data_IF_335837547942
#
_entry.id   IF_335837547942
#
_cell.length_a   1.000
_cell.length_b   1.000
_cell.length_c   1.000
_cell.angle_alpha   90.00
_cell.angle_beta   90.00
_cell.angle_gamma   90.00
#
_symmetry.space_group_name_H-M   'P 1'
#
loop_
_entity.id
_entity.type
_entity.pdbx_description
1 polymer ?
#
# COMPACT_ATOMS: atom_id res chain seq x y z
N UNK A 1 11.17 12.39 -13.72
CA UNK A 1 10.89 11.83 -12.82
C UNK A 1 9.75 10.43 -13.22
N UNK A 2 8.68 11.07 -14.00
CA UNK A 2 7.80 9.92 -14.45
C UNK A 2 8.38 8.66 -15.64
N UNK A 3 9.24 9.43 -16.11
CA UNK A 3 9.82 8.47 -17.07
C UNK A 3 10.77 7.13 -16.57
N UNK A 4 11.46 7.97 -15.24
CA UNK A 4 12.14 7.30 -14.61
C UNK A 4 11.26 5.84 -14.02
N UNK A 5 10.06 6.00 -13.17
CA UNK A 5 9.11 5.34 -12.86
C UNK A 5 8.62 4.31 -13.60
N UNK A 6 8.01 4.73 -14.94
CA UNK A 6 7.68 4.27 -15.96
C UNK A 6 8.76 2.69 -16.15
N UNK A 7 9.72 3.06 -16.65
CA UNK A 7 10.70 2.23 -16.43
C UNK A 7 11.71 1.30 -15.51
N UNK A 8 11.15 2.13 -14.10
CA UNK A 8 11.98 1.16 -12.94
C UNK A 8 11.34 -0.31 -13.14
N UNK A 9 12.21 -0.89 -12.84
CA UNK A 9 11.86 -2.70 -12.78
C UNK A 9 11.60 -2.83 -11.58
N UNK A 10 10.48 -3.86 -11.63
CA UNK A 10 9.84 -4.12 -10.39
C UNK A 10 11.07 -5.75 -9.85
N UNK A 11 11.85 -5.39 -9.32
CA UNK A 11 12.99 -6.41 -9.13
C UNK A 11 12.26 -7.87 -8.81
N UNK A 12 12.23 -9.19 -9.50
CA UNK A 12 11.91 -10.21 -9.34
C UNK A 12 12.12 -10.69 -7.63
N UNK A 13 11.49 -11.57 -6.82
CA UNK A 13 11.36 -12.06 -5.36
C UNK A 13 12.36 -12.38 -5.18
N UNK A 14 12.90 -12.96 -4.10
CA UNK A 14 14.02 -13.68 -3.86
C UNK A 14 14.06 -15.37 -3.78
N UNK A 15 15.01 -15.74 -4.65
CA UNK A 15 14.37 -16.78 -4.67
C UNK A 15 14.88 -17.82 -3.34
N UNK A 16 13.65 -18.26 -2.64
CA UNK A 16 13.22 -18.48 -1.17
C UNK A 16 13.36 -20.59 -1.52
N UNK A 17 13.55 -21.10 -2.40
CA UNK A 17 13.38 -22.31 -2.57
C UNK A 17 13.61 -23.12 -1.37
N UNK A 18 15.41 -22.57 -0.72
CA UNK A 18 16.39 -23.15 0.03
C UNK A 18 15.43 -23.05 1.65
N UNK A 19 14.45 -22.34 1.78
CA UNK A 19 13.60 -22.05 3.39
C UNK A 19 12.62 -23.16 3.06
N UNK A 20 11.93 -23.50 2.07
CA UNK A 20 11.12 -24.68 2.02
C UNK A 20 10.75 -25.12 0.88
N UNK A 21 11.06 -26.48 0.91
CA UNK A 21 10.83 -27.09 -0.37
C UNK A 21 9.70 -27.56 -1.20
N UNK A 22 8.82 -27.19 0.08
CA UNK A 22 7.07 -27.39 -0.46
C UNK A 22 5.99 -27.07 -0.35
N UNK A 23 6.85 -25.26 -0.17
CA UNK A 23 6.03 -24.16 0.33
C UNK A 23 5.79 -24.08 1.89
N UNK A 24 5.05 -23.04 2.11
CA UNK A 24 4.58 -22.74 3.38
C UNK A 24 2.64 -22.85 3.46
N UNK A 25 2.59 -23.66 4.45
CA UNK A 25 0.86 -23.73 4.83
C UNK A 25 0.32 -22.19 4.86
N UNK A 26 0.68 -21.64 6.14
CA UNK A 26 0.41 -19.78 5.85
C UNK A 26 1.64 -18.96 5.64
N UNK A 27 0.92 -17.78 5.07
CA UNK A 27 1.92 -17.41 4.99
C UNK A 27 1.41 -15.70 5.32
N UNK A 28 2.03 -15.02 6.10
CA UNK A 28 1.31 -13.65 6.75
C UNK A 28 2.64 -12.29 6.21
N UNK A 29 1.56 -11.50 5.70
CA UNK A 29 2.01 -10.47 5.30
C UNK A 29 1.09 -9.06 6.00
N UNK A 30 1.85 -8.67 6.80
CA UNK A 30 1.24 -7.40 7.14
C UNK A 30 2.06 -5.93 7.37
N UNK A 31 1.30 -4.97 7.22
CA UNK A 31 1.61 -3.81 6.68
C UNK A 31 3.00 -3.32 6.27
N UNK A 32 3.48 -4.51 5.42
CA UNK A 32 4.08 -4.22 4.04
C UNK A 32 3.74 -3.55 3.17
N UNK A 33 2.93 -3.48 2.55
CA UNK A 33 2.22 -3.47 1.26
C UNK A 33 2.55 -1.53 0.92
N UNK A 34 2.01 -0.74 1.61
CA UNK A 34 2.06 0.46 2.04
C UNK A 34 3.95 1.09 1.92
N UNK A 35 4.35 0.10 2.41
CA UNK A 35 5.71 0.83 2.34
C UNK A 35 6.86 0.48 1.29
N UNK A 36 6.59 -0.51 0.79
CA UNK A 36 7.05 -1.24 -0.30
C UNK A 36 7.31 -0.32 -1.26
N UNK A 37 6.65 0.53 -1.85
CA UNK A 37 6.43 2.20 -2.88
C UNK A 37 6.33 3.47 -1.93
N UNK A 38 5.98 3.55 -0.84
CA UNK A 38 5.99 4.71 -0.07
C UNK A 38 7.58 5.64 0.33
N UNK A 39 8.16 5.16 0.55
CA UNK A 39 9.85 5.35 0.59
C UNK A 39 10.42 5.91 -0.60
N UNK A 40 10.63 5.11 -1.62
CA UNK A 40 10.86 5.15 -2.85
C UNK A 40 10.13 6.52 -3.46
N UNK A 41 8.80 6.65 -3.41
CA UNK A 41 8.20 7.84 -4.10
C UNK A 41 8.51 9.14 -3.02
N UNK A 42 8.84 8.79 -1.82
CA UNK A 42 9.09 10.10 -1.21
C UNK A 42 10.18 10.84 -1.56
N UNK A 43 11.33 10.14 -1.23
CA UNK A 43 12.76 10.49 -1.74
C UNK A 43 12.78 10.81 -2.79
N UNK A 44 11.85 10.56 -4.12
CA UNK A 44 11.64 11.19 -5.60
C UNK A 44 11.39 12.44 -5.28
N UNK A 45 10.14 12.13 -4.51
CA UNK A 45 9.26 13.96 -4.53
C UNK A 45 10.51 14.43 -3.87
N UNK A 46 10.71 14.40 -2.57
CA UNK A 46 12.04 15.27 -2.06
C UNK A 46 13.25 15.64 -2.57
N UNK A 47 13.62 14.77 -3.47
CA UNK A 47 14.76 15.35 -4.71
C UNK A 47 14.27 16.33 -5.76
N UNK A 48 12.60 16.01 -6.17
CA UNK A 48 12.03 17.23 -6.96
C UNK A 48 12.15 18.59 -6.07
N UNK A 49 11.56 18.34 -5.08
CA UNK A 49 11.18 19.68 -4.04
C UNK A 49 12.55 20.75 -4.31
N UNK A 50 13.46 19.74 -4.00
CA UNK A 50 15.16 20.87 -3.75
C UNK A 50 15.83 21.03 -5.26
N UNK A 51 15.37 20.26 -6.10
CA UNK A 51 16.56 20.41 -7.51
C UNK A 51 15.40 21.34 -8.37
N UNK A 52 14.37 20.92 -8.60
CA UNK A 52 13.35 21.60 -9.50
C UNK A 52 11.98 21.63 -9.15
N UNK A 53 11.66 22.46 -7.66
CA UNK A 53 10.19 22.80 -7.19
C UNK A 53 9.17 23.38 -8.34
N UNK A 54 9.78 23.98 -9.56
CA UNK A 54 8.82 24.12 -9.99
C UNK A 54 7.81 23.16 -11.08
N UNK A 55 8.73 21.71 -11.15
CA UNK A 55 8.16 20.56 -11.59
C UNK A 55 6.77 20.01 -11.01
N UNK A 56 6.81 20.54 -9.77
CA UNK A 56 5.78 20.23 -8.49
C UNK A 56 4.53 20.71 -8.83
N UNK A 57 4.49 22.37 -9.85
CA UNK A 57 3.61 23.42 -9.93
C UNK A 57 2.88 23.42 -11.14
N UNK A 58 3.89 22.89 -11.83
CA UNK A 58 3.32 22.84 -13.57
C UNK A 58 2.71 21.32 -13.30
N UNK A 59 0.96 21.65 -13.74
CA UNK A 59 -0.57 21.00 -13.98
C UNK A 59 0.10 19.97 -14.56
N UNK A 60 0.92 19.61 -15.58
CA UNK A 60 0.75 18.72 -16.74
C UNK A 60 1.88 17.89 -16.21
N UNK A 61 2.96 18.26 -15.89
CA UNK A 61 3.96 17.34 -15.46
C UNK A 61 3.23 16.99 -14.21
N UNK A 62 3.52 17.52 -12.83
CA UNK A 62 2.50 16.66 -12.13
C UNK A 62 1.98 15.58 -11.98
N UNK A 63 0.66 15.65 -13.36
CA UNK A 63 -0.36 15.05 -13.36
C UNK A 63 0.23 13.37 -14.08
N UNK A 64 1.29 13.58 -15.21
CA UNK A 64 2.02 12.99 -15.86
C UNK A 64 2.53 11.86 -14.56
N UNK A 65 3.61 12.37 -13.52
CA UNK A 65 4.36 11.82 -12.46
C UNK A 65 2.95 11.07 -11.13
N UNK A 66 1.84 11.39 -11.12
CA UNK A 66 0.50 10.90 -10.15
C UNK A 66 0.77 9.41 -10.93
N UNK A 67 0.36 9.64 -12.35
CA UNK A 67 0.14 8.20 -13.23
C UNK A 67 1.06 7.54 -12.90
N UNK A 68 2.24 7.93 -13.53
CA UNK A 68 3.35 7.08 -13.27
C UNK A 68 3.80 6.62 -11.76
N UNK A 69 3.59 7.33 -11.08
CA UNK A 69 3.68 6.79 -9.59
C UNK A 69 2.48 5.49 -9.61
N UNK A 70 1.11 6.36 -9.80
CA UNK A 70 -0.25 5.23 -9.34
C UNK A 70 0.46 3.73 -10.09
N UNK A 71 0.94 3.61 -11.74
CA UNK A 71 1.13 2.63 -11.87
C UNK A 71 2.09 1.59 -11.58
N UNK A 72 3.09 2.54 -11.30
CA UNK A 72 4.54 1.58 -10.28
C UNK A 72 4.17 1.30 -9.12
N UNK A 73 3.11 1.98 -8.02
CA UNK A 73 2.60 1.55 -6.80
C UNK A 73 1.63 -0.03 -7.37
N UNK A 74 0.50 -0.08 -8.62
CA UNK A 74 0.35 -0.79 -8.53
C UNK A 74 0.97 -2.22 -9.24
N UNK A 75 2.16 -1.88 -10.16
CA UNK A 75 3.03 -2.85 -10.20
C UNK A 75 3.67 -3.60 -9.43
N UNK A 76 4.25 -3.19 -7.58
CA UNK A 76 4.48 -3.31 -7.24
C UNK A 76 3.83 -4.01 -5.77
N UNK A 77 2.98 -4.30 -6.00
CA UNK A 77 1.55 -4.73 -5.34
C UNK A 77 1.64 -5.98 -6.04
N UNK A 78 0.88 -5.82 -7.22
CA UNK A 78 1.08 -7.23 -8.41
C UNK A 78 2.55 -7.86 -8.27
N UNK A 79 3.81 -7.71 -7.76
CA UNK A 79 4.93 -8.16 -7.63
C UNK A 79 4.55 -8.69 -6.31
N UNK A 80 4.04 -8.00 -5.30
CA UNK A 80 3.61 -8.78 -3.47
C UNK A 80 3.14 -10.04 -3.59
N UNK A 81 1.92 -9.81 -4.06
CA UNK A 81 0.88 -10.57 -4.16
C UNK A 81 1.26 -11.92 -4.73
N UNK A 82 2.47 -11.68 -6.46
CA UNK A 82 2.53 -12.89 -6.68
C UNK A 82 3.49 -13.39 -6.02
N UNK A 83 4.59 -13.36 -5.19
CA UNK A 83 5.54 -13.64 -4.25
C UNK A 83 4.50 -14.24 -2.87
N UNK A 84 3.95 -13.96 -2.60
CA UNK A 84 3.00 -14.48 -1.76
C UNK A 84 1.75 -15.78 -2.11
N UNK A 85 1.37 -15.85 -3.33
CA UNK A 85 1.43 -17.09 -3.77
C UNK A 85 2.22 -18.11 -4.33
N UNK A 86 3.59 -17.52 -4.78
CA UNK A 86 4.19 -18.91 -5.16
C UNK A 86 4.78 -19.05 -3.66
N UNK A 87 4.95 -18.19 -2.90
CA UNK A 87 5.45 -18.69 -1.07
C UNK A 87 4.15 -20.22 -0.20
N UNK A 88 3.49 -20.01 -1.03
CA UNK A 88 2.13 -21.30 -0.45
C UNK A 88 2.54 -22.62 -0.99
N UNK A 89 2.19 -23.58 -0.15
CA UNK A 89 1.88 -24.77 -0.51
C UNK A 89 0.70 -25.24 -1.25
N UNK A 90 0.20 -25.89 -1.49
CA UNK A 90 -1.40 -26.39 -2.26
C UNK A 90 -1.95 -26.74 -0.60
N UNK A 91 -3.50 -25.77 -1.03
CA UNK A 91 -4.43 -25.35 -0.16
C UNK A 91 -3.80 -24.80 1.38
N UNK A 92 -2.25 -23.67 1.05
CA UNK A 92 -1.54 -23.15 2.15
C UNK A 92 -2.93 -21.76 2.25
N UNK A 93 -2.91 -21.00 2.90
CA UNK A 93 -3.81 -19.72 3.34
C UNK A 93 -2.30 -18.50 3.26
N UNK A 94 -2.97 -17.13 2.77
CA UNK A 94 -1.87 -15.76 3.01
C UNK A 94 -3.18 -15.23 3.87
N UNK A 95 -2.83 -14.65 4.76
CA UNK A 95 -3.43 -13.65 5.94
C UNK A 95 -2.57 -12.28 5.48
N UNK A 96 -3.38 -11.38 4.66
CA UNK A 96 -2.57 -10.06 3.91
C UNK A 96 -3.30 -9.24 4.21
N UNK A 97 -2.91 -8.49 5.48
CA UNK A 97 -3.37 -7.18 6.39
C UNK A 97 -2.14 -5.96 5.71
N UNK A 98 -3.04 -4.76 5.61
CA UNK A 98 -2.72 -3.29 4.69
C UNK A 98 -3.16 -2.10 5.39
N UNK A 99 -2.55 -1.31 5.66
CA UNK A 99 -3.41 -0.11 5.90
C UNK A 99 -3.91 0.85 4.41
N UNK A 100 -4.78 0.98 4.51
CA UNK A 100 -5.44 1.13 3.23
C UNK A 100 -5.54 2.70 3.09
N UNK A 101 -5.40 3.53 4.20
CA UNK A 101 -5.82 5.11 4.34
C UNK A 101 -5.08 5.23 5.54
N UNK A 102 -4.41 6.07 5.90
CA UNK A 102 -3.99 7.50 6.88
C UNK A 102 -5.09 8.15 7.20
N UNK A 103 -4.90 8.96 8.42
CA UNK A 103 -5.98 10.44 8.51
C UNK A 103 -5.67 10.86 9.81
N UNK A 104 -5.87 11.92 10.02
CA UNK A 104 -5.17 12.50 11.17
C UNK A 104 -7.06 13.33 11.48
N UNK A 105 -6.99 13.35 13.13
CA UNK A 105 -8.45 13.62 13.50
C UNK A 105 -7.91 14.74 14.65
N UNK A 106 -9.18 16.01 14.96
CA UNK A 106 -8.83 16.23 16.56
C UNK A 106 -9.85 16.20 17.45
N UNK A 107 -9.92 16.06 18.47
CA UNK A 107 -10.88 15.81 19.87
C UNK A 107 -11.82 17.31 19.86
N UNK A 108 -11.66 18.08 19.50
CA UNK A 108 -12.20 19.41 19.08
C UNK A 108 -13.19 20.12 18.15
N UNK A 109 -12.93 19.06 17.06
CA UNK A 109 -14.17 18.47 15.62
C UNK A 109 -15.68 18.22 16.51
N UNK A 110 -16.55 19.36 16.15
CA UNK A 110 -17.92 18.71 16.15
C UNK A 110 -18.16 17.44 15.39
N UNK A 111 -19.00 16.43 16.04
CA UNK A 111 -19.12 14.98 15.22
C UNK A 111 -19.50 14.90 13.72
N UNK A 112 -20.04 16.21 13.16
CA UNK A 112 -21.07 15.98 12.04
C UNK A 112 -19.56 16.62 10.70
N UNK A 113 -18.29 17.03 11.28
CA UNK A 113 -17.36 17.85 10.15
C UNK A 113 -16.40 16.74 9.48
N UNK A 114 -16.69 16.09 8.81
CA UNK A 114 -15.76 15.50 7.70
C UNK A 114 -14.64 16.05 6.82
N UNK A 115 -14.50 17.48 7.63
CA UNK A 115 -13.65 18.26 7.18
C UNK A 115 -12.76 18.23 8.00
N UNK A 116 -12.79 17.55 9.67
CA UNK A 116 -11.64 17.12 10.32
C UNK A 116 -10.99 15.64 10.27
N UNK A 117 -11.08 15.04 9.43
CA UNK A 117 -10.34 14.04 9.11
C UNK A 117 -9.87 13.67 7.57
N UNK A 118 -8.90 14.63 7.55
CA UNK A 118 -7.68 14.85 6.66
C UNK A 118 -7.83 13.04 6.44
N UNK A 119 -8.02 12.11 5.03
CA UNK A 119 -7.66 10.85 4.88
C UNK A 119 -6.84 10.71 3.54
N UNK A 120 -5.29 11.04 3.60
CA UNK A 120 -5.09 9.78 2.91
C UNK A 120 -4.57 8.78 2.51
N UNK A 121 -5.16 8.29 1.16
CA UNK A 121 -4.68 6.86 0.21
C UNK A 121 -3.51 7.00 0.79
N UNK A 122 -3.25 5.33 1.27
CA UNK A 122 -1.68 4.65 1.28
C UNK A 122 -1.62 3.54 0.38
N UNK A 123 -2.84 3.54 -0.47
CA UNK A 123 -2.78 2.09 -1.72
C UNK A 123 -3.48 1.95 -2.46
N UNK A 124 -3.66 2.00 -4.04
CA UNK A 124 -4.55 2.23 -4.64
C UNK A 124 -5.68 1.79 -4.69
N UNK A 125 -6.71 2.65 -5.04
CA UNK A 125 -8.38 1.87 -5.04
C UNK A 125 -7.93 0.49 -5.36
N UNK A 126 -7.28 0.49 -6.47
CA UNK A 126 -7.80 -1.00 -7.06
C UNK A 126 -7.18 -2.23 -6.44
N UNK A 127 -6.86 -2.06 -5.15
CA UNK A 127 -6.15 -3.34 -4.22
C UNK A 127 -6.96 -4.28 -4.39
N UNK A 128 -8.54 -4.55 -3.84
CA UNK A 128 -9.30 -5.24 -3.79
C UNK A 128 -9.47 -5.85 -4.95
N UNK A 129 -9.47 -5.64 -6.20
CA UNK A 129 -9.42 -6.11 -7.77
C UNK A 129 -8.26 -6.83 -7.95
N UNK A 130 -7.17 -6.23 -7.39
CA UNK A 130 -5.50 -7.08 -7.78
C UNK A 130 -5.57 -8.14 -6.77
N UNK A 131 -6.14 -8.06 -5.58
CA UNK A 131 -5.88 -9.28 -4.94
C UNK A 131 -7.05 -10.15 -5.12
N UNK A 132 -7.84 -10.06 -5.73
CA UNK A 132 -9.09 -10.99 -6.42
C UNK A 132 -8.41 -12.21 -7.62
N UNK A 133 -7.90 -11.28 -8.88
CA UNK A 133 -7.24 -11.07 -9.70
C UNK A 133 -6.27 -12.50 -9.44
N UNK A 134 -5.76 -12.67 -8.31
CA UNK A 134 -4.75 -13.36 -7.27
C UNK A 134 -4.95 -14.89 -6.74
N UNK A 135 -6.15 -14.13 -6.27
CA UNK A 135 -6.42 -15.04 -5.26
C UNK A 135 -7.98 -15.52 -4.54
N UNK A 136 -8.94 -16.65 -4.22
CA UNK A 136 -9.86 -16.21 -3.70
C UNK A 136 -9.76 -16.00 -2.11
N UNK A 137 -10.32 -14.80 -2.19
CA UNK A 137 -10.46 -14.35 -1.23
C UNK A 137 -11.94 -14.98 -0.18
N UNK A 138 -11.44 -15.73 0.98
CA UNK A 138 -12.49 -16.25 1.78
C UNK A 138 -12.87 -15.34 2.69
N UNK A 139 -12.13 -14.78 3.24
CA UNK A 139 -12.66 -13.34 4.39
C UNK A 139 -11.98 -12.27 4.06
N UNK A 140 -12.60 -10.99 4.20
CA UNK A 140 -12.56 -9.52 4.13
C UNK A 140 -13.11 -8.89 5.68
N UNK A 141 -12.26 -7.80 6.05
CA UNK A 141 -12.35 -7.67 7.39
C UNK A 141 -11.88 -5.93 7.04
N UNK A 142 -12.44 -5.08 7.40
CA UNK A 142 -11.88 -3.70 7.98
C UNK A 142 -12.19 -3.54 9.46
N UNK A 143 -10.75 -2.13 9.83
CA UNK A 143 -10.99 -1.57 11.04
C UNK A 143 -10.35 -0.78 11.25
N UNK A 144 -10.35 0.06 12.11
CA UNK A 144 -9.61 1.21 12.72
C UNK A 144 -8.14 1.62 13.71
N UNK A 145 -7.42 1.71 13.22
CA UNK A 145 -6.31 1.52 13.89
C UNK A 145 -6.06 2.65 14.49
N UNK A 146 -6.10 3.33 15.35
CA UNK A 146 -5.64 4.73 16.19
C UNK A 146 -4.18 4.60 16.68
N UNK A 147 -3.06 5.29 16.23
CA UNK A 147 -2.13 5.24 16.74
C UNK A 147 -1.18 6.48 17.58
N UNK A 148 -1.76 7.33 17.16
CA UNK A 148 -2.31 8.61 18.25
C UNK A 148 -2.93 9.36 18.69
N UNK A 149 -3.20 9.42 19.85
CA UNK A 149 -4.34 10.38 20.14
C UNK A 149 -4.29 11.64 20.17
N UNK A 150 -5.00 12.57 20.55
CA UNK A 150 -5.24 13.99 20.11
C UNK A 150 -4.42 14.26 21.05
N UNK A 151 -3.58 15.57 21.56
CA UNK A 151 -3.13 16.10 22.16
C UNK A 151 -3.76 17.67 21.82
N UNK A 152 -3.41 18.97 23.09
CA UNK A 152 -3.62 19.70 22.68
C UNK A 152 -3.13 20.91 21.67
N UNK A 153 -2.22 20.44 21.07
CA UNK A 153 -1.41 21.30 19.78
C UNK A 153 -1.04 19.87 19.14
N UNK A 154 -1.06 18.94 19.01
CA UNK A 154 -1.41 17.96 17.72
C UNK A 154 -2.60 16.96 17.89
N UNK A 155 -2.98 16.42 16.42
CA UNK A 155 -3.87 15.78 15.90
C UNK A 155 -3.59 14.45 16.21
N UNK A 156 -4.76 13.70 16.66
CA UNK A 156 -4.78 12.06 16.20
C UNK A 156 -4.38 11.38 15.29
N UNK A 157 -3.69 10.38 15.34
CA UNK A 157 -3.40 9.61 14.26
C UNK A 157 -4.21 8.09 14.08
N UNK A 158 -4.55 7.52 12.92
CA UNK A 158 -5.05 6.73 12.55
C UNK A 158 -4.87 6.13 11.32
N UNK A 159 -5.59 4.82 11.39
CA UNK A 159 -4.95 3.91 9.81
C UNK A 159 -6.55 3.26 9.67
N UNK A 160 -6.97 3.09 8.42
CA UNK A 160 -8.21 2.14 8.19
C UNK A 160 -7.16 1.04 7.55
N UNK A 161 -7.41 -0.18 8.35
CA UNK A 161 -6.97 -1.15 7.53
C UNK A 161 -7.98 -2.14 7.49
N UNK A 162 -7.38 -2.51 6.28
CA UNK A 162 -7.93 -4.31 5.33
C UNK A 162 -7.24 -5.47 5.64
N UNK A 163 -8.29 -6.05 6.29
CA UNK A 163 -7.39 -7.54 6.49
C UNK A 163 -8.17 -8.49 5.33
N UNK A 164 -7.41 -9.92 4.69
CA UNK A 164 -7.79 -10.76 4.02
C UNK A 164 -7.37 -12.24 4.68
N UNK A 165 -7.97 -12.73 4.31
CA UNK A 165 -7.69 -14.24 4.24
C UNK A 165 -7.85 -15.14 3.20
N UNK A 166 -7.12 -15.47 2.24
CA UNK A 166 -6.84 -15.78 1.14
C UNK A 166 -6.42 -17.04 0.56
N UNK A 167 -6.90 -17.46 -0.36
CA UNK A 167 -6.41 -18.88 -0.62
C UNK A 167 -5.96 -18.80 -2.22
N UNK A 168 -5.22 -19.73 -2.88
CA UNK A 168 -4.42 -20.28 -4.41
C UNK A 168 -6.32 -20.68 -5.09
N UNK A 169 -7.01 -19.66 -6.12
CA UNK A 169 -7.51 -20.09 -6.87
C UNK A 169 -7.68 -22.10 -7.08
N UNK A 170 -8.84 -22.14 -7.65
CA UNK A 170 -8.95 -24.27 -7.31
C UNK A 170 -8.96 -24.51 -9.00
#
# INVERSE_FOLDING_TARGET
>A
AAACLEQCPIPDPPDLSDLATSGFGLVISSLVLSQLFSYPLLDILDHIQRVAPDLLVEQERHRRYQEAAQDFRVRTIQSHLHLLRDLLDTGGTVALICDVRGFVFDVYGTDDDEEYRRALPLVPRALPRLVRDQFQVIEATQWEWLTDLPEKERPGRGYEVSGYILETPS
#
